data_IF_324379629691
#
_entry.id   IF_324379629691
#
_cell.length_a   1.000
_cell.length_b   1.000
_cell.length_c   1.000
_cell.angle_alpha   90.00
_cell.angle_beta   90.00
_cell.angle_gamma   90.00
#
_symmetry.space_group_name_H-M   'P 1'
#
loop_
_entity.id
_entity.type
_entity.pdbx_description
1 polymer ?
#
# COMPACT_ATOMS: atom_id res chain seq x y z
N UNK A 1 15.82 34.77 -63.57
CA UNK A 1 16.55 33.22 -63.31
C UNK A 1 16.19 32.76 -61.93
N UNK A 2 15.90 31.49 -62.27
CA UNK A 2 14.73 30.93 -60.93
C UNK A 2 15.49 30.16 -59.65
N UNK A 3 15.39 29.98 -58.77
CA UNK A 3 16.12 28.81 -57.91
C UNK A 3 15.30 28.58 -56.89
N UNK A 4 14.28 27.79 -57.35
CA UNK A 4 13.15 26.68 -56.71
C UNK A 4 13.99 26.20 -55.07
N UNK A 5 13.78 26.38 -54.42
CA UNK A 5 14.22 25.88 -52.97
C UNK A 5 12.80 25.02 -52.14
N UNK A 6 12.68 24.29 -52.52
CA UNK A 6 11.52 22.93 -52.08
C UNK A 6 11.85 22.68 -50.74
N UNK A 7 11.01 23.25 -49.72
CA UNK A 7 10.81 23.19 -48.16
C UNK A 7 10.53 21.69 -48.12
N UNK A 8 11.29 20.89 -47.86
CA UNK A 8 11.09 19.77 -46.88
C UNK A 8 10.51 19.93 -45.57
N UNK A 9 9.15 19.93 -45.39
CA UNK A 9 8.17 19.48 -43.99
C UNK A 9 9.01 18.39 -43.27
N UNK A 10 9.82 17.93 -42.63
CA UNK A 10 10.09 17.34 -41.75
C UNK A 10 8.67 16.94 -40.65
N UNK A 11 8.25 16.18 -41.08
CA UNK A 11 6.16 15.27 -40.66
C UNK A 11 7.00 15.19 -39.50
N UNK A 12 6.77 15.97 -38.53
CA UNK A 12 6.87 15.09 -36.59
C UNK A 12 5.81 14.40 -36.36
N UNK A 13 6.07 13.03 -36.92
CA UNK A 13 5.32 12.03 -36.93
C UNK A 13 5.03 11.08 -35.58
N UNK A 14 3.37 11.42 -34.74
CA UNK A 14 3.19 10.28 -33.98
C UNK A 14 3.91 9.23 -33.13
N UNK A 15 4.40 10.02 -31.81
CA UNK A 15 4.74 9.22 -30.73
C UNK A 15 3.89 8.77 -29.93
N UNK A 16 3.13 7.86 -30.86
CA UNK A 16 2.02 7.23 -30.16
C UNK A 16 2.76 5.91 -29.10
N UNK A 17 2.79 6.63 -28.01
CA UNK A 17 3.15 5.62 -26.64
C UNK A 17 2.10 4.90 -26.46
N UNK A 18 2.65 3.58 -26.12
CA UNK A 18 2.24 2.11 -26.49
C UNK A 18 0.97 2.12 -25.15
N UNK A 19 -0.39 1.67 -25.03
CA UNK A 19 -1.38 1.49 -23.89
C UNK A 19 -0.30 0.48 -22.91
N UNK A 20 -0.49 0.99 -21.95
CA UNK A 20 -0.69 0.69 -20.72
C UNK A 20 -1.49 -0.21 -20.10
N UNK A 21 -1.63 -1.42 -20.86
CA UNK A 21 -2.35 -2.42 -20.87
C UNK A 21 -1.95 -3.85 -21.03
N UNK A 22 -1.21 -4.27 -20.41
CA UNK A 22 -1.03 -5.75 -20.18
C UNK A 22 -0.44 -6.01 -18.77
N UNK A 23 -1.03 -6.93 -17.97
CA UNK A 23 -0.67 -7.21 -16.18
C UNK A 23 0.18 -8.06 -16.72
N UNK A 24 1.31 -7.71 -16.73
CA UNK A 24 2.62 -8.67 -16.43
C UNK A 24 2.69 -9.76 -15.65
N UNK A 25 1.92 -10.95 -16.01
CA UNK A 25 1.85 -11.95 -15.33
C UNK A 25 3.46 -12.82 -14.79
N UNK A 26 4.14 -11.88 -13.92
CA UNK A 26 5.21 -12.93 -13.53
C UNK A 26 4.63 -14.21 -13.04
N UNK A 27 5.29 -15.20 -13.39
CA UNK A 27 5.16 -16.86 -12.40
C UNK A 27 6.23 -16.17 -11.59
N UNK A 28 6.07 -15.80 -10.26
CA UNK A 28 6.48 -16.71 -9.22
C UNK A 28 6.17 -17.42 -8.72
N UNK A 29 6.42 -18.31 -8.84
CA UNK A 29 6.43 -19.76 -8.56
C UNK A 29 6.84 -19.36 -7.26
N UNK A 30 6.08 -19.02 -5.96
CA UNK A 30 6.39 -19.47 -4.65
C UNK A 30 5.37 -20.00 -3.86
N UNK A 31 6.17 -20.88 -3.10
CA UNK A 31 5.88 -21.89 -2.81
C UNK A 31 4.69 -22.20 -2.36
N UNK A 32 3.34 -22.67 -1.99
CA UNK A 32 2.53 -22.66 -1.96
C UNK A 32 2.04 -22.60 -0.46
N UNK A 33 2.27 -21.70 0.70
CA UNK A 33 1.32 -21.07 1.43
C UNK A 33 -0.07 -20.27 0.78
N UNK A 34 -1.19 -20.24 0.85
CA UNK A 34 -2.20 -19.71 0.12
C UNK A 34 -2.22 -18.39 1.38
N UNK A 35 -1.36 -17.60 0.77
CA UNK A 35 -1.18 -16.31 1.33
C UNK A 35 -2.73 -15.38 0.58
N UNK A 36 -3.37 -15.53 1.49
CA UNK A 36 -4.66 -14.00 0.95
C UNK A 36 -4.25 -13.01 0.42
N UNK A 37 -4.13 -13.06 -0.83
CA UNK A 37 -3.21 -11.23 -1.15
C UNK A 37 -4.23 -10.52 -0.90
N UNK A 38 -3.97 -9.20 -0.28
CA UNK A 38 -5.20 -8.33 -0.46
C UNK A 38 -5.32 -7.81 -1.72
N UNK A 39 -6.35 -7.94 -1.82
CA UNK A 39 -6.60 -7.17 -3.66
C UNK A 39 -6.58 -5.76 -3.27
N UNK A 40 -6.22 -4.74 -4.59
CA UNK A 40 -5.96 -3.68 -4.70
C UNK A 40 -6.78 -3.04 -3.65
N UNK A 41 -8.24 -2.78 -3.97
CA UNK A 41 -8.99 -2.18 -3.33
C UNK A 41 -8.83 -2.84 -1.79
N UNK A 42 -8.60 -3.91 -0.85
CA UNK A 42 -8.50 -3.70 0.14
C UNK A 42 -6.80 -3.23 0.71
N UNK A 43 -5.79 -3.30 0.16
CA UNK A 43 -5.23 -2.25 -0.02
C UNK A 43 -4.84 -0.98 0.36
N UNK A 44 -5.94 -0.72 -0.79
CA UNK A 44 -6.04 1.39 -0.80
C UNK A 44 -7.05 1.66 0.47
N UNK A 45 -7.84 0.96 1.20
CA UNK A 45 -8.61 0.79 2.64
C UNK A 45 -7.35 1.00 3.20
N UNK A 46 -7.13 0.05 3.32
CA UNK A 46 -6.06 -0.03 4.60
C UNK A 46 -5.19 1.61 4.73
N UNK A 47 -4.36 1.80 3.44
CA UNK A 47 -3.78 2.94 3.11
C UNK A 47 -4.40 4.28 3.66
N UNK A 48 -5.51 4.42 3.14
CA UNK A 48 -6.43 5.69 3.59
C UNK A 48 -6.69 5.59 5.03
N UNK A 49 -6.94 4.57 5.84
CA UNK A 49 -7.04 4.33 7.16
C UNK A 49 -5.82 4.27 8.07
N UNK A 50 -4.81 4.45 7.49
CA UNK A 50 -3.25 4.79 7.92
C UNK A 50 -2.78 5.58 7.67
N UNK A 51 -3.46 6.60 7.24
CA UNK A 51 -2.80 8.03 6.64
C UNK A 51 -3.17 8.97 7.24
N UNK A 52 -4.04 8.52 8.47
CA UNK A 52 -4.59 9.34 9.72
C UNK A 52 -3.53 9.27 11.00
N UNK A 53 -2.84 9.92 11.41
CA UNK A 53 -1.81 10.17 12.41
C UNK A 53 -2.76 9.75 13.84
N UNK A 54 -3.97 9.65 14.24
CA UNK A 54 -4.80 9.57 15.23
C UNK A 54 -5.07 8.01 15.23
N UNK A 55 -5.55 7.66 14.15
CA UNK A 55 -5.85 5.80 13.59
C UNK A 55 -4.69 5.26 13.98
N UNK A 56 -3.55 5.58 12.91
CA UNK A 56 -2.20 4.62 13.40
C UNK A 56 -1.94 4.52 14.86
N UNK A 57 -2.07 5.56 15.83
CA UNK A 57 -1.63 5.48 17.10
C UNK A 57 -2.55 4.53 17.80
N UNK A 58 -3.88 4.70 17.74
CA UNK A 58 -5.47 3.96 18.12
C UNK A 58 -4.75 2.54 17.67
N UNK A 59 -4.27 1.78 16.42
CA UNK A 59 -4.28 0.56 16.22
C UNK A 59 -2.99 0.50 16.66
N UNK A 60 -1.67 1.28 17.41
CA UNK A 60 -0.67 0.85 17.85
C UNK A 60 -1.14 0.63 19.52
N UNK A 61 -2.05 0.99 19.98
CA UNK A 61 -2.88 0.92 21.57
C UNK A 61 -3.67 -0.45 21.32
N UNK A 62 -4.06 -0.53 20.52
CA UNK A 62 -5.06 -1.76 20.89
C UNK A 62 -4.73 -3.56 19.99
N UNK A 63 -3.59 -3.14 19.52
CA UNK A 63 -2.27 -4.32 19.11
C UNK A 63 -2.03 -4.61 20.58
N UNK A 64 -1.93 -3.84 21.26
CA UNK A 64 -0.97 -4.12 22.99
C UNK A 64 -2.39 -4.35 23.61
N UNK A 65 -3.35 -4.04 23.58
CA UNK A 65 -4.67 -4.41 25.01
C UNK A 65 -5.58 -3.72 24.21
N UNK A 66 -6.84 -4.27 24.43
CA UNK A 66 -8.59 -3.94 24.44
C UNK A 66 -8.81 -2.86 25.13
N UNK A 67 -9.06 -1.96 23.97
CA UNK A 67 -9.29 -0.04 24.62
C UNK A 67 -11.03 -0.31 24.26
N UNK A 68 -11.34 0.13 25.62
CA UNK A 68 -13.14 0.86 24.85
C UNK A 68 -12.83 1.84 24.01
N UNK A 69 -13.59 2.11 23.47
CA UNK A 69 -14.60 3.48 22.83
C UNK A 69 -14.11 4.91 23.72
N UNK A 70 -15.21 4.18 24.73
CA UNK A 70 -14.70 5.45 25.99
C UNK A 70 -13.65 5.96 26.17
N UNK A 71 -12.20 4.89 26.70
CA UNK A 71 -11.46 5.09 27.14
C UNK A 71 -10.41 6.04 26.11
N UNK A 72 -10.68 5.34 24.55
CA UNK A 72 -10.12 6.35 23.71
C UNK A 72 -10.46 7.80 23.60
N UNK A 73 -11.73 7.84 23.67
CA UNK A 73 -12.32 9.27 23.53
C UNK A 73 -11.75 10.26 24.66
N UNK A 74 -11.72 9.06 25.91
CA UNK A 74 -10.85 10.28 27.37
C UNK A 74 -9.76 10.45 26.86
N UNK A 75 -8.73 9.22 26.22
CA UNK A 75 -7.01 10.03 25.39
C UNK A 75 -7.14 10.67 24.71
N UNK A 76 -8.01 11.23 23.92
CA UNK A 76 -7.41 11.32 22.51
C UNK A 76 -8.30 13.14 22.87
N UNK A 77 -9.14 13.11 24.05
CA UNK A 77 -9.67 14.56 23.92
C UNK A 77 -10.73 14.49 22.98
N UNK A 78 -11.68 13.43 22.39
CA UNK A 78 -12.52 13.51 21.59
C UNK A 78 -13.66 13.11 21.96
N UNK A 79 -15.24 13.48 21.17
CA UNK A 79 -16.38 13.34 21.67
C UNK A 79 -16.47 11.71 21.11
N UNK A 80 -17.49 10.57 21.70
CA UNK A 80 -17.02 9.44 21.47
C UNK A 80 -17.95 9.88 19.88
N UNK A 81 -18.69 10.40 19.06
CA UNK A 81 -18.81 9.92 17.96
C UNK A 81 -17.61 10.28 16.95
N UNK A 82 -16.67 11.04 17.44
CA UNK A 82 -15.68 11.22 16.44
C UNK A 82 -14.63 9.88 16.84
N UNK A 83 -14.01 9.44 17.76
CA UNK A 83 -13.42 8.01 18.15
C UNK A 83 -14.67 6.72 17.25
N UNK A 84 -15.51 6.66 17.46
CA UNK A 84 -16.71 5.96 16.81
C UNK A 84 -16.28 6.13 14.83
N UNK A 85 -16.00 6.76 14.48
CA UNK A 85 -15.80 7.45 12.88
C UNK A 85 -14.48 6.66 12.79
N UNK A 86 -13.28 6.92 13.78
CA UNK A 86 -11.42 6.58 13.91
C UNK A 86 -12.10 4.76 13.37
N UNK A 87 -12.48 4.68 14.69
CA UNK A 87 -12.43 2.90 14.55
C UNK A 87 -13.27 2.61 13.55
N UNK A 88 -14.70 3.50 12.54
CA UNK A 88 -15.20 2.70 11.91
C UNK A 88 -14.40 2.29 10.58
N UNK A 89 -13.37 3.31 10.42
CA UNK A 89 -12.87 3.41 9.65
C UNK A 89 -11.36 2.60 9.46
N UNK A 90 -10.80 2.03 10.36
CA UNK A 90 -10.43 1.23 11.05
C UNK A 90 -10.49 -0.03 11.13
N UNK A 91 -12.02 -0.24 11.22
CA UNK A 91 -12.57 -1.63 11.26
C UNK A 91 -13.08 -1.95 9.78
N UNK A 92 -13.46 -1.28 8.32
CA UNK A 92 -14.01 -1.08 7.16
C UNK A 92 -12.25 -1.88 6.78
N UNK A 93 -11.16 -1.45 7.15
CA UNK A 93 -10.05 -1.28 6.65
C UNK A 93 -9.46 -3.18 7.21
N UNK A 94 -10.17 -3.32 8.30
CA UNK A 94 -9.72 -4.64 8.81
C UNK A 94 -8.77 -4.62 10.13
N UNK A 95 -8.21 -3.56 10.30
CA UNK A 95 -7.22 -2.80 11.42
C UNK A 95 -7.66 -3.59 12.56
N UNK A 96 -8.67 -2.90 12.78
CA UNK A 96 -8.98 -3.82 14.30
C UNK A 96 -10.91 -4.31 13.85
N UNK A 97 -11.27 -5.03 15.42
CA UNK A 97 -12.58 -5.44 15.31
C UNK A 97 -13.10 -4.75 16.95
N UNK A 98 -14.48 -4.97 16.56
CA UNK A 98 -14.93 -4.48 17.76
C UNK A 98 -15.63 -5.34 18.93
N UNK A 99 -15.46 -5.89 19.43
CA UNK A 99 -16.16 -6.74 21.04
C UNK A 99 -17.28 -5.81 21.98
N UNK A 100 -18.51 -6.68 21.86
CA UNK A 100 -19.40 -6.42 23.03
C UNK A 100 -18.88 -7.06 24.43
N UNK A 101 -18.65 -6.13 24.98
CA UNK A 101 -18.37 -7.00 26.75
C UNK A 101 -19.83 -5.80 27.73
N UNK A 102 -20.85 -6.40 27.86
CA UNK A 102 -21.71 -5.76 28.53
C UNK A 102 -22.44 -4.43 27.89
N UNK A 103 -21.68 -3.15 28.75
CA UNK A 103 -22.43 -1.89 28.22
C UNK A 103 -21.16 -1.51 27.25
N UNK A 104 -19.92 -2.03 27.19
CA UNK A 104 -18.62 -1.52 26.71
C UNK A 104 -18.84 -1.87 25.13
N UNK A 105 -18.32 -1.38 24.14
CA UNK A 105 -17.75 -1.89 23.23
C UNK A 105 -16.03 -1.64 23.06
N UNK A 106 -15.22 -2.33 23.47
CA UNK A 106 -13.75 -2.82 23.13
C UNK A 106 -13.39 -2.92 21.84
N UNK A 107 -12.49 -2.28 21.69
CA UNK A 107 -11.66 -2.40 20.19
C UNK A 107 -9.96 -3.15 20.50
N UNK A 108 -10.46 -4.11 19.56
CA UNK A 108 -9.05 -5.28 19.36
C UNK A 108 -8.49 -4.84 18.30
N UNK A 109 -7.43 -5.06 17.95
CA UNK A 109 -6.08 -4.46 17.10
C UNK A 109 -5.77 -6.35 15.77
N UNK A 110 -6.10 -6.26 14.96
CA UNK A 110 -5.76 -7.67 13.61
C UNK A 110 -4.60 -7.84 13.46
N UNK A 111 -3.75 -8.17 14.01
CA UNK A 111 -1.79 -8.11 13.50
C UNK A 111 -1.82 -9.05 12.55
N UNK A 112 -3.03 -10.03 12.05
CA UNK A 112 -2.70 -11.06 10.78
C UNK A 112 -3.29 -9.96 9.70
N UNK A 113 -3.58 -8.99 10.18
CA UNK A 113 -4.12 -8.02 8.47
C UNK A 113 -2.88 -7.44 8.91
N UNK A 114 -2.00 -6.89 9.08
CA UNK A 114 -0.91 -5.97 9.46
C UNK A 114 0.23 -6.96 9.12
N UNK A 115 0.41 -7.85 9.18
CA UNK A 115 1.06 -9.15 8.59
C UNK A 115 0.82 -9.24 7.37
N UNK A 116 -0.25 -9.08 6.67
CA UNK A 116 -0.52 -8.91 5.12
C UNK A 116 0.01 -7.77 4.50
N UNK A 117 -0.38 -6.99 4.99
CA UNK A 117 0.55 -5.62 4.83
C UNK A 117 1.57 -5.41 4.81
N UNK A 118 2.57 -6.19 5.50
CA UNK A 118 4.20 -6.24 5.14
C UNK A 118 4.18 -7.04 4.33
N UNK A 119 3.52 -8.10 4.05
CA UNK A 119 4.18 -9.02 3.01
C UNK A 119 4.43 -8.76 1.46
N UNK A 120 3.21 -7.71 1.36
CA UNK A 120 2.70 -6.85 0.67
C UNK A 120 3.42 -5.60 -0.38
N UNK A 121 3.89 -5.13 1.27
CA UNK A 121 5.53 -4.20 0.74
C UNK A 121 6.69 -5.05 0.96
N UNK A 122 6.84 -5.72 1.36
CA UNK A 122 8.35 -6.74 1.40
C UNK A 122 8.13 -6.77 -0.34
N UNK A 123 7.15 -7.64 -1.36
CA UNK A 123 7.30 -7.76 -2.48
C UNK A 123 7.77 -6.42 -3.14
N UNK A 124 7.30 -5.73 -3.16
CA UNK A 124 8.23 -4.08 -3.55
C UNK A 124 9.73 -3.81 -3.68
N UNK A 125 9.92 -4.19 -2.14
CA UNK A 125 11.50 -4.02 -1.74
C UNK A 125 12.15 -5.15 -2.55
N UNK A 126 11.58 -6.28 -2.87
CA UNK A 126 12.66 -7.25 -3.65
C UNK A 126 12.24 -7.24 -5.19
N UNK A 127 11.37 -6.68 -5.25
CA UNK A 127 11.73 -6.04 -7.09
C UNK A 127 12.65 -4.77 -7.07
N UNK A 128 12.90 -4.47 -6.36
CA UNK A 128 13.90 -3.07 -5.96
C UNK A 128 15.15 -3.67 -5.74
N UNK A 129 15.33 -4.70 -4.84
CA UNK A 129 16.51 -5.27 -4.30
C UNK A 129 17.18 -5.72 -5.85
N UNK A 130 16.44 -7.12 -6.46
CA UNK A 130 16.70 -7.29 -7.78
C UNK A 130 17.28 -6.59 -8.80
N UNK A 131 16.76 -5.20 -9.16
CA UNK A 131 16.61 -4.57 -9.68
C UNK A 131 18.12 -3.74 -9.67
N UNK A 132 18.47 -3.54 -8.43
CA UNK A 132 19.88 -2.77 -7.93
C UNK A 132 21.23 -4.47 -7.96
N UNK A 133 20.92 -5.06 -7.65
CA UNK A 133 21.36 -6.55 -7.80
C UNK A 133 22.06 -6.50 -9.36
N UNK A 134 21.41 -6.68 -10.37
CA UNK A 134 20.84 -6.43 -11.91
C UNK A 134 22.63 -4.72 -12.35
N UNK A 135 22.18 -4.40 -11.54
CA UNK A 135 22.85 -3.14 -11.95
C UNK A 135 24.46 -3.36 -11.66
N UNK A 136 24.56 -3.64 -10.34
CA UNK A 136 26.04 -4.01 -9.81
C UNK A 136 26.54 -5.25 -10.79
N UNK A 137 26.23 -6.15 -11.23
CA UNK A 137 26.38 -7.21 -12.05
C UNK A 137 26.27 -6.52 -13.41
N UNK A 138 25.85 -5.82 -13.85
CA UNK A 138 25.73 -4.98 -15.32
C UNK A 138 27.46 -3.75 -15.51
N UNK A 139 27.87 -3.51 -14.15
CA UNK A 139 28.68 -2.14 -13.95
C UNK A 139 30.11 -3.11 -13.44
N UNK A 140 29.66 -4.55 -12.59
CA UNK A 140 31.01 -5.27 -12.64
C UNK A 140 31.55 -5.76 -14.00
N UNK A 141 30.98 -6.11 -14.75
CA UNK A 141 31.13 -6.74 -16.48
C UNK A 141 31.73 -5.69 -17.33
N UNK A 142 31.61 -4.07 -17.04
CA UNK A 142 32.36 -3.55 -17.85
C UNK A 142 33.40 -2.90 -17.16
N UNK A 143 34.22 -3.12 -16.06
CA UNK A 143 35.48 -2.76 -15.85
C UNK A 143 36.18 -3.40 -16.43
N UNK A 144 37.54 -2.66 -17.41
CA UNK A 144 38.38 -2.75 -18.04
C UNK A 144 39.57 -3.69 -17.39
N UNK A 145 40.08 -4.51 -17.41
CA UNK A 145 41.25 -5.25 -16.82
C UNK A 145 42.24 -4.67 -17.37
#
# INVERSE_FOLDING_TARGET
MNCHLTSALVNCGDFSAPPLSRPVRHPVLYNQMVVQELSDEQLNRVFRALADATRRDMVRRTLNAEVSISDLAADYDMSFAAVQKHVAALQAAGLVSTIARGRERLVRGQPERLRHITQTLSAFEDIWRQRIERLDDFLADEAPS
#
